data_IF_088305786291
#
_entry.id   IF_088305786291
#
_cell.length_a   1.000
_cell.length_b   1.000
_cell.length_c   1.000
_cell.angle_alpha   90.00
_cell.angle_beta   90.00
_cell.angle_gamma   90.00
#
_symmetry.space_group_name_H-M   'P 1'
#
loop_
_entity.id
_entity.type
_entity.pdbx_description
1 polymer ?
#
# COMPACT_ATOMS: atom_id res chain seq x y z
N UNK A 1 25.55 38.45 34.75
CA UNK A 1 24.45 39.58 33.86
C UNK A 1 24.17 39.37 32.32
N UNK A 2 23.22 38.66 31.93
CA UNK A 2 23.22 38.01 30.41
C UNK A 2 22.70 39.63 29.56
N UNK A 3 23.26 39.90 28.74
CA UNK A 3 23.39 40.99 27.86
C UNK A 3 22.01 41.08 26.80
N UNK A 4 21.53 41.99 27.05
CA UNK A 4 20.01 41.62 25.57
C UNK A 4 20.52 40.92 24.57
N UNK A 5 21.52 41.17 24.11
CA UNK A 5 22.34 40.80 22.44
C UNK A 5 22.10 39.13 22.78
N UNK A 6 22.48 38.72 23.99
CA UNK A 6 22.47 37.57 24.22
C UNK A 6 20.86 36.62 24.06
N UNK A 7 20.07 37.37 24.99
CA UNK A 7 18.73 36.73 24.76
C UNK A 7 18.36 36.87 23.67
N UNK A 8 18.47 38.10 22.08
CA UNK A 8 18.20 37.98 21.10
C UNK A 8 18.78 36.91 20.10
N UNK A 9 20.09 36.83 20.69
CA UNK A 9 20.57 35.74 19.53
C UNK A 9 20.31 34.14 20.13
N UNK A 10 19.76 33.82 21.57
CA UNK A 10 19.09 32.79 21.69
C UNK A 10 17.68 32.22 21.15
N UNK A 11 17.20 34.00 20.78
CA UNK A 11 15.62 34.09 20.61
C UNK A 11 15.56 33.66 18.88
N UNK A 12 16.57 34.19 18.72
CA UNK A 12 16.85 33.87 17.09
C UNK A 12 17.26 32.63 16.87
N UNK A 13 17.96 32.26 17.46
CA UNK A 13 18.71 30.81 17.52
C UNK A 13 17.16 29.55 17.66
N UNK A 14 16.81 29.60 18.40
CA UNK A 14 15.53 28.90 18.66
C UNK A 14 14.20 28.95 17.43
N UNK A 15 13.74 30.50 16.50
CA UNK A 15 13.29 30.24 15.29
C UNK A 15 13.90 29.92 14.31
N UNK A 16 15.10 29.31 14.16
CA UNK A 16 16.19 28.79 13.08
C UNK A 16 15.81 27.17 12.50
N UNK A 17 15.20 26.39 13.93
CA UNK A 17 14.98 24.98 14.03
C UNK A 17 13.30 24.84 14.03
N UNK A 18 12.60 25.25 12.58
CA UNK A 18 11.66 24.68 12.17
C UNK A 18 12.01 23.39 11.48
N UNK A 19 12.09 22.19 12.17
CA UNK A 19 12.01 21.12 11.32
C UNK A 19 10.72 20.74 9.91
N UNK A 20 11.10 20.89 8.70
CA UNK A 20 10.45 20.98 7.85
C UNK A 20 9.38 19.36 7.67
N UNK A 21 8.47 18.95 8.28
CA UNK A 21 8.05 17.90 8.00
C UNK A 21 7.26 17.72 6.77
N UNK A 22 8.27 17.34 6.32
CA UNK A 22 7.64 17.14 4.75
C UNK A 22 7.47 15.08 4.87
N UNK A 23 6.35 15.12 5.31
CA UNK A 23 5.96 13.31 5.19
C UNK A 23 4.92 13.26 4.01
N UNK A 24 5.52 12.63 3.38
CA UNK A 24 4.82 11.99 2.07
C UNK A 24 4.62 10.96 1.72
N UNK A 25 3.89 10.19 2.45
CA UNK A 25 3.58 8.40 2.73
C UNK A 25 2.82 7.88 1.28
N UNK A 26 3.86 6.80 0.92
CA UNK A 26 2.84 6.40 -0.24
C UNK A 26 1.50 6.01 0.05
N UNK A 27 0.37 5.80 -1.33
CA UNK A 27 -1.13 5.11 -0.87
C UNK A 27 -1.23 4.09 -0.27
N UNK A 28 -1.73 3.59 1.00
CA UNK A 28 -1.64 2.15 1.74
C UNK A 28 -3.37 1.54 1.14
N UNK A 29 -3.04 0.27 0.68
CA UNK A 29 -4.70 -0.35 0.55
C UNK A 29 -5.14 -0.78 1.64
N UNK A 30 -6.50 -0.76 2.25
CA UNK A 30 -6.82 -1.53 3.49
C UNK A 30 -6.58 -3.13 2.98
N UNK A 31 -7.18 -3.64 1.70
CA UNK A 31 -7.13 -5.20 1.33
C UNK A 31 -5.44 -5.56 0.72
N UNK A 32 -4.55 -4.73 1.19
CA UNK A 32 -3.15 -4.79 1.11
C UNK A 32 -2.65 -6.77 1.08
N UNK A 33 -3.77 -7.28 1.64
CA UNK A 33 -3.15 -8.95 2.25
C UNK A 33 -4.34 -9.63 0.58
N UNK A 34 -5.00 -9.05 -0.61
CA UNK A 34 -4.42 -9.44 -1.86
C UNK A 34 -3.84 -8.43 -2.64
N UNK A 35 -3.26 -7.69 -2.13
CA UNK A 35 -2.63 -6.92 -3.61
C UNK A 35 -1.01 -6.74 -3.46
N UNK A 36 -0.36 -7.67 -2.44
CA UNK A 36 0.70 -8.13 -2.20
C UNK A 36 1.75 -7.84 -3.20
N UNK A 37 1.90 -7.29 -4.48
CA UNK A 37 2.62 -6.90 -6.23
C UNK A 37 2.68 -5.50 -5.66
N UNK A 38 1.93 -4.84 -5.23
CA UNK A 38 1.96 -3.16 -5.34
C UNK A 38 3.21 -3.08 -4.04
N UNK A 39 3.40 -3.68 -3.09
CA UNK A 39 4.38 -3.27 -1.93
C UNK A 39 5.66 -4.57 -1.95
N UNK A 40 5.36 -5.20 -2.74
CA UNK A 40 6.52 -6.88 -2.86
C UNK A 40 6.69 -7.57 -4.09
N UNK A 41 7.88 -7.29 -4.80
CA UNK A 41 7.93 -7.59 -6.35
C UNK A 41 8.04 -8.96 -6.73
N UNK A 42 8.86 -9.56 -5.14
CA UNK A 42 8.92 -11.33 -5.32
C UNK A 42 7.60 -11.81 -5.12
N UNK A 43 6.53 -11.26 -4.92
CA UNK A 43 5.41 -12.02 -4.96
C UNK A 43 4.54 -12.54 -6.49
N UNK A 44 5.07 -11.74 -7.34
CA UNK A 44 4.93 -12.22 -8.29
C UNK A 44 5.16 -13.61 -9.28
N UNK A 45 4.19 -14.31 -9.60
CA UNK A 45 4.64 -15.81 -9.61
C UNK A 45 4.73 -16.47 -8.47
N UNK A 46 4.58 -16.36 -7.12
CA UNK A 46 4.04 -16.71 -6.09
C UNK A 46 3.30 -18.01 -6.22
N UNK A 47 2.19 -17.38 -7.39
CA UNK A 47 1.01 -18.36 -7.35
C UNK A 47 1.03 -19.21 -8.59
N UNK A 48 0.45 -20.26 -8.72
CA UNK A 48 0.66 -21.24 -10.13
C UNK A 48 -0.81 -20.48 -10.90
N UNK A 49 -0.94 -19.70 -11.03
CA UNK A 49 -1.43 -18.81 -11.96
C UNK A 49 -1.52 -17.24 -12.13
N UNK A 50 -2.10 -17.37 -13.27
CA UNK A 50 -2.09 -15.81 -13.71
C UNK A 50 -3.08 -14.52 -13.04
N UNK A 51 -2.58 -13.60 -12.80
CA UNK A 51 -4.03 -12.73 -12.06
C UNK A 51 -3.82 -11.31 -12.44
N UNK A 52 -5.27 -10.74 -12.55
CA UNK A 52 -5.24 -9.11 -12.66
C UNK A 52 -5.82 -8.85 -11.33
N UNK A 53 -5.23 -7.93 -10.82
CA UNK A 53 -6.35 -7.19 -9.41
C UNK A 53 -6.83 -6.07 -9.84
N UNK A 54 -7.55 -5.51 -9.76
CA UNK A 54 -7.87 -3.88 -10.07
C UNK A 54 -8.71 -3.51 -8.51
N UNK A 55 -8.03 -2.63 -7.95
CA UNK A 55 -8.39 -1.57 -6.69
C UNK A 55 -8.48 -0.31 -7.00
N UNK A 56 -9.56 0.02 -6.49
CA UNK A 56 -9.95 1.42 -5.80
C UNK A 56 -10.73 2.07 -5.00
N UNK A 57 -9.41 2.94 -4.15
CA UNK A 57 -9.97 3.63 -2.81
C UNK A 57 -9.93 4.68 -2.86
N UNK A 58 -11.22 5.40 -2.46
CA UNK A 58 -11.53 6.62 -1.95
C UNK A 58 -11.87 7.14 -0.81
N UNK A 59 -11.28 8.11 -0.40
CA UNK A 59 -11.13 8.83 1.20
C UNK A 59 -11.95 9.73 1.45
N UNK A 60 -12.08 10.36 2.85
CA UNK A 60 -13.23 11.56 3.02
C UNK A 60 -14.09 11.68 1.89
N UNK A 61 -14.75 10.92 1.82
CA UNK A 61 -16.12 11.10 0.90
C UNK A 61 -17.11 12.34 1.49
N UNK A 62 -17.31 13.06 0.55
CA UNK A 62 -17.76 14.48 0.69
C UNK A 62 -17.17 15.56 1.03
N UNK A 63 -15.89 15.40 0.70
CA UNK A 63 -14.84 16.43 0.91
C UNK A 63 -14.25 16.84 -0.69
N UNK A 64 -14.21 18.33 -1.24
CA UNK A 64 -13.71 18.37 -2.55
C UNK A 64 -12.33 18.59 -2.42
N UNK A 65 -11.80 17.51 -3.65
CA UNK A 65 -10.02 17.04 -3.67
C UNK A 65 -9.81 15.89 -2.82
N UNK A 66 -10.80 15.25 -2.37
CA UNK A 66 -10.85 14.18 -1.65
C UNK A 66 -9.45 13.50 -2.21
N UNK A 67 -8.67 12.23 -1.29
CA UNK A 67 -7.73 11.13 -1.99
C UNK A 67 -8.71 10.24 -2.84
N UNK A 68 -7.94 9.77 -3.85
CA UNK A 68 -8.25 8.71 -4.96
C UNK A 68 -7.40 7.97 -5.24
N UNK A 69 -7.41 6.78 -5.17
CA UNK A 69 -5.90 5.94 -5.20
C UNK A 69 -6.35 4.38 -5.82
N UNK A 70 -6.01 4.50 -7.52
CA UNK A 70 -6.51 3.65 -7.88
C UNK A 70 -5.38 2.54 -8.45
N UNK A 71 -5.41 1.36 -8.36
CA UNK A 71 -4.16 0.58 -8.70
C UNK A 71 -4.80 -0.86 -9.65
N UNK A 72 -3.79 -1.32 -10.71
CA UNK A 72 -4.27 -2.21 -11.43
C UNK A 72 -2.84 -3.13 -11.15
N UNK A 73 -2.85 -4.46 -11.41
CA UNK A 73 -1.80 -5.26 -11.06
C UNK A 73 -2.13 -6.67 -12.23
N UNK A 74 -1.20 -6.30 -12.65
CA UNK A 74 -1.01 -8.26 -13.44
C UNK A 74 -0.29 -9.30 -13.32
N UNK A 75 -0.09 -10.46 -12.84
CA UNK A 75 1.00 -11.04 -12.53
C UNK A 75 0.85 -12.37 -13.07
N UNK A 76 2.09 -13.04 -13.59
CA UNK A 76 1.87 -14.42 -14.07
C UNK A 76 3.18 -15.56 -14.11
N UNK A 77 3.46 -16.35 -13.58
CA UNK A 77 4.27 -17.56 -13.44
C UNK A 77 4.35 -18.11 -14.64
N UNK A 78 5.89 -18.50 -15.24
CA UNK A 78 5.79 -19.14 -16.29
C UNK A 78 5.55 -20.79 -15.91
N UNK A 79 5.12 -21.30 -16.88
CA UNK A 79 5.05 -22.71 -16.77
C UNK A 79 6.94 -23.48 -16.16
N UNK A 80 6.37 -24.51 -15.88
CA UNK A 80 8.08 -25.54 -15.70
C UNK A 80 9.20 -24.18 -15.04
N UNK A 81 9.04 -23.10 -14.78
CA UNK A 81 9.87 -22.38 -14.96
C UNK A 81 10.26 -21.56 -13.20
N UNK A 82 10.76 -21.53 -12.68
CA UNK A 82 10.86 -20.18 -10.76
C UNK A 82 10.65 -19.13 -11.29
N UNK A 83 10.54 -18.52 -12.28
CA UNK A 83 10.25 -17.26 -12.99
C UNK A 83 8.55 -16.77 -13.04
N UNK A 84 8.78 -15.54 -12.00
CA UNK A 84 7.38 -14.99 -12.55
C UNK A 84 7.84 -13.34 -12.92
N UNK A 85 7.16 -13.06 -13.92
CA UNK A 85 6.49 -11.48 -14.48
C UNK A 85 5.18 -10.88 -13.83
N UNK A 86 5.71 -9.26 -13.93
CA UNK A 86 4.34 -8.36 -13.46
C UNK A 86 4.62 -6.98 -13.86
N UNK A 87 3.42 -6.70 -14.33
CA UNK A 87 2.94 -5.14 -14.39
C UNK A 87 2.32 -4.21 -13.31
N UNK A 88 2.67 -3.10 -13.05
CA UNK A 88 1.51 -2.58 -11.76
C UNK A 88 1.36 -1.06 -12.37
N UNK A 89 -0.19 -0.85 -12.40
CA UNK A 89 0.28 0.54 -12.28
C UNK A 89 -0.92 1.24 -11.08
N UNK A 90 -0.42 2.47 -10.34
CA UNK A 90 -0.69 2.99 -9.50
C UNK A 90 -1.20 4.47 -9.40
N UNK A 91 -2.14 4.69 -9.66
CA UNK A 91 -2.29 6.50 -9.66
C UNK A 91 -3.20 7.22 -8.61
N UNK A 92 -2.52 7.96 -7.67
CA UNK A 92 -3.09 8.43 -6.86
C UNK A 92 -3.52 9.93 -6.89
N UNK A 93 -4.36 10.70 -6.71
CA UNK A 93 -4.87 12.00 -6.60
C UNK A 93 -5.31 12.48 -5.07
N UNK A 94 -5.07 13.69 -5.22
CA UNK A 94 -5.06 14.31 -3.97
C UNK A 94 -5.46 15.75 -4.00
N UNK A 95 -6.36 16.26 -4.48
CA UNK A 95 -6.75 17.65 -4.99
C UNK A 95 -5.93 17.99 -5.95
N UNK A 96 -5.54 18.92 -6.47
CA UNK A 96 -4.73 19.12 -7.53
C UNK A 96 -3.50 18.56 -8.05
N UNK A 97 -2.92 17.48 -6.92
CA UNK A 97 -2.09 16.61 -7.32
C UNK A 97 -2.11 15.61 -7.62
N UNK A 98 -1.16 15.07 -8.77
CA UNK A 98 -1.67 13.65 -9.52
C UNK A 98 -0.77 12.71 -9.35
N UNK A 99 0.16 11.70 -8.39
CA UNK A 99 1.14 10.80 -8.71
C UNK A 99 0.53 9.33 -9.41
N UNK A 100 1.34 9.40 -11.14
CA UNK A 100 1.04 8.06 -11.37
C UNK A 100 2.39 7.41 -11.98
N UNK A 101 2.55 5.58 -11.27
CA UNK A 101 3.64 5.00 -10.74
C UNK A 101 2.68 3.99 -11.76
N UNK A 102 4.18 3.73 -12.85
CA UNK A 102 4.14 2.32 -13.74
C UNK A 102 4.99 1.63 -13.30
N UNK A 103 5.44 -0.08 -13.71
CA UNK A 103 6.54 -0.78 -12.88
C UNK A 103 6.28 -1.90 -13.42
N UNK A 104 7.50 -2.48 -14.01
CA UNK A 104 8.18 -4.23 -14.06
C UNK A 104 8.47 -4.71 -13.27
N UNK A 105 7.84 -5.69 -12.66
CA UNK A 105 8.16 -6.51 -11.02
C UNK A 105 8.83 -8.07 -12.11
N UNK A 106 9.54 -8.27 -11.31
CA UNK A 106 10.35 -9.68 -12.41
C UNK A 106 10.88 -11.10 -11.00
N UNK A 107 10.26 -11.87 -10.75
CA UNK A 107 10.53 -12.70 -9.73
C UNK A 107 11.14 -13.77 -10.01
N UNK A 108 11.88 -14.34 -8.89
CA UNK A 108 12.43 -15.80 -8.90
C UNK A 108 12.07 -16.76 -7.66
N UNK A 109 11.48 -17.94 -7.73
CA UNK A 109 11.13 -18.63 -6.83
C UNK A 109 11.99 -19.87 -6.47
N UNK A 110 12.80 -19.49 -5.20
CA UNK A 110 13.37 -20.86 -4.89
C UNK A 110 12.76 -22.03 -4.08
N UNK A 111 12.60 -23.10 -4.18
CA UNK A 111 12.06 -24.53 -3.78
C UNK A 111 12.55 -24.74 -2.32
N UNK A 112 12.62 -24.56 -1.05
CA UNK A 112 13.49 -24.92 -0.42
C UNK A 112 13.56 -26.30 0.44
N UNK A 113 12.27 -26.88 0.16
CA UNK A 113 12.15 -27.87 0.54
C UNK A 113 10.89 -28.50 0.15
N UNK A 114 10.56 -29.87 0.23
CA UNK A 114 9.43 -31.06 0.31
C UNK A 114 8.33 -30.14 0.49
N UNK A 115 8.20 -29.54 1.34
CA UNK A 115 6.88 -29.15 2.17
C UNK A 115 6.40 -27.84 1.47
N UNK A 116 6.76 -27.38 0.46
CA UNK A 116 6.48 -26.71 -0.96
C UNK A 116 6.82 -25.50 -0.32
N UNK A 117 7.91 -25.55 0.52
CA UNK A 117 8.32 -23.67 0.98
C UNK A 117 9.05 -23.46 -0.22
N UNK A 118 8.71 -22.08 -0.31
CA UNK A 118 9.26 -21.45 -1.75
C UNK A 118 9.99 -19.76 -0.81
N UNK A 119 11.22 -19.48 -1.45
CA UNK A 119 11.54 -18.32 -1.04
C UNK A 119 11.64 -17.46 -2.87
N UNK A 120 10.41 -16.31 -2.70
CA UNK A 120 10.78 -15.40 -3.86
C UNK A 120 11.85 -14.28 -3.64
N UNK A 121 12.43 -14.03 -4.63
CA UNK A 121 13.42 -12.81 -4.96
C UNK A 121 12.67 -12.18 -6.00
N UNK A 122 12.60 -10.97 -5.67
CA UNK A 122 11.88 -10.20 -6.72
C UNK A 122 12.68 -8.83 -7.17
N UNK A 123 12.59 -7.84 -8.38
CA UNK A 123 13.34 -6.91 -8.47
C UNK A 123 11.75 -6.26 -9.35
N UNK A 124 11.56 -4.68 -9.00
CA UNK A 124 10.88 -3.86 -9.88
C UNK A 124 11.77 -2.97 -10.13
N UNK A 125 11.08 -2.57 -11.12
CA UNK A 125 11.35 -1.30 -12.44
C UNK A 125 10.64 -0.42 -12.21
N UNK A 126 10.41 0.75 -12.08
CA UNK A 126 9.19 1.45 -12.11
C UNK A 126 9.43 3.45 -12.73
N UNK A 127 8.86 3.53 -13.19
CA UNK A 127 8.99 5.25 -13.53
C UNK A 127 7.85 5.72 -13.04
N UNK A 128 7.70 6.66 -12.15
CA UNK A 128 6.66 7.98 -11.80
C UNK A 128 6.49 9.17 -12.50
N UNK A 129 5.60 9.44 -12.75
CA UNK A 129 5.06 11.36 -12.86
C UNK A 129 4.05 11.37 -12.08
N UNK A 130 4.74 12.61 -12.11
CA UNK A 130 3.85 13.59 -10.57
C UNK A 130 3.46 15.04 -11.80
N UNK A 131 2.21 14.90 -11.09
CA UNK A 131 1.85 16.30 -11.74
C UNK A 131 0.70 17.25 -11.01
N UNK A 132 0.71 18.24 -11.33
CA UNK A 132 -0.15 19.36 -10.68
C UNK A 132 -1.12 19.79 -11.53
N UNK A 133 -2.35 19.84 -11.06
CA UNK A 133 -3.13 21.16 -11.94
C UNK A 133 -3.50 22.39 -11.53
N UNK A 134 -2.78 23.44 -12.12
CA UNK A 134 -2.27 24.58 -11.22
C UNK A 134 -3.49 25.33 -11.43
N UNK A 135 -4.93 24.70 -12.40
CA UNK A 135 -6.22 25.35 -12.74
C UNK A 135 -7.31 25.40 -11.25
N UNK A 136 -6.90 24.44 -10.63
CA UNK A 136 -7.65 23.58 -9.04
C UNK A 136 -7.52 24.45 -8.08
N UNK A 137 -6.32 25.56 -8.23
CA UNK A 137 -5.92 26.40 -7.13
C UNK A 137 -6.45 27.49 -7.30
N UNK A 138 -7.32 28.07 -6.51
CA UNK A 138 -7.99 29.19 -6.23
C UNK A 138 -6.39 30.71 -5.72
N UNK A 139 -5.61 31.21 -7.18
CA UNK A 139 -4.73 32.22 -6.24
C UNK A 139 -5.50 33.12 -5.46
N UNK A 140 -4.77 33.89 -4.25
CA UNK A 140 -5.06 35.01 -3.86
C UNK A 140 -4.76 36.59 -4.51
N UNK A 141 -3.18 35.89 -5.30
CA UNK A 141 -2.91 37.07 -6.62
C UNK A 141 -2.67 36.51 -7.65
N UNK A 142 -3.37 36.70 -9.08
CA UNK A 142 -3.54 35.98 -9.92
C UNK A 142 -1.88 36.37 -10.78
N UNK A 143 -1.22 37.87 -9.81
CA UNK A 143 0.16 38.29 -10.64
C UNK A 143 1.25 36.92 -10.41
N UNK A 144 1.02 36.19 -8.94
CA UNK A 144 2.04 35.25 -8.79
C UNK A 144 2.96 34.22 -9.35
N UNK A 145 3.97 34.49 -10.02
CA UNK A 145 4.32 33.97 -11.31
C UNK A 145 4.78 32.35 -11.12
N UNK A 146 4.90 31.95 -9.71
CA UNK A 146 5.50 30.55 -9.01
C UNK A 146 4.42 29.71 -9.51
N UNK A 147 2.78 30.01 -9.67
CA UNK A 147 1.91 29.25 -9.90
C UNK A 147 1.70 29.60 -11.58
N UNK A 148 2.17 30.46 -12.70
CA UNK A 148 1.99 30.55 -13.83
C UNK A 148 2.21 29.55 -14.62
N UNK A 149 3.54 28.54 -14.17
CA UNK A 149 3.66 27.45 -15.26
C UNK A 149 2.89 26.23 -15.20
N UNK A 150 1.95 25.97 -15.97
CA UNK A 150 1.10 25.08 -16.12
C UNK A 150 1.80 23.72 -16.23
N UNK A 151 1.34 22.72 -15.23
CA UNK A 151 1.72 21.75 -14.46
C UNK A 151 2.87 21.34 -15.23
N UNK A 152 3.68 21.38 -13.90
CA UNK A 152 4.86 20.84 -13.72
C UNK A 152 4.78 19.04 -13.62
N UNK A 153 5.18 18.39 -14.73
CA UNK A 153 4.96 17.09 -15.10
C UNK A 153 6.58 16.29 -15.15
N UNK A 154 6.89 15.80 -13.94
CA UNK A 154 8.13 15.29 -14.08
C UNK A 154 7.93 13.93 -13.95
N UNK A 155 9.12 13.39 -14.26
CA UNK A 155 8.91 11.85 -14.82
C UNK A 155 10.54 11.53 -13.80
N UNK A 156 10.61 10.27 -13.13
CA UNK A 156 11.92 9.81 -12.07
C UNK A 156 11.40 8.71 -12.33
N UNK A 157 12.44 7.56 -12.96
CA UNK A 157 12.77 6.46 -12.49
C UNK A 157 13.25 6.21 -10.81
N UNK A 158 12.73 4.46 -11.05
CA UNK A 158 12.94 4.10 -9.98
C UNK A 158 13.63 2.20 -9.67
N UNK A 159 13.82 1.98 -8.67
CA UNK A 159 14.11 0.53 -8.68
C UNK A 159 13.15 -0.22 -7.10
N UNK A 160 13.28 -1.33 -7.18
CA UNK A 160 12.72 -1.70 -5.90
C UNK A 160 13.28 -3.27 -6.05
N UNK A 161 12.86 -3.73 -4.39
CA UNK A 161 13.89 -5.04 -4.29
C UNK A 161 12.06 -5.78 -3.20
N UNK A 162 12.15 -7.37 -2.99
CA UNK A 162 11.48 -7.72 -2.23
C UNK A 162 12.40 -9.15 -1.79
N UNK A 163 11.61 -9.85 -0.88
CA UNK A 163 11.64 -11.12 -0.82
C UNK A 163 10.30 -11.27 -0.10
N UNK A 164 9.97 -12.79 -0.53
CA UNK A 164 8.66 -13.69 -0.14
C UNK A 164 8.84 -14.86 0.28
N UNK A 165 8.78 -15.06 1.06
CA UNK A 165 8.28 -16.84 2.13
C UNK A 165 7.63 -17.56 2.10
N UNK A 166 6.96 -18.29 1.22
CA UNK A 166 5.82 -19.20 1.51
C UNK A 166 5.53 -20.13 1.33
N UNK A 167 4.66 -21.02 1.64
CA UNK A 167 3.90 -22.05 1.61
C UNK A 167 2.24 -22.07 1.21
N UNK A 168 1.32 -22.83 1.02
CA UNK A 168 0.12 -22.98 1.45
C UNK A 168 -0.99 -22.37 2.21
N UNK A 169 0.10 -22.31 3.49
CA UNK A 169 -0.23 -22.36 4.82
C UNK A 169 0.13 -20.55 5.80
N UNK A 170 1.36 -20.26 5.51
CA UNK A 170 1.79 -18.95 5.70
C UNK A 170 2.73 -18.10 4.82
N UNK A 171 2.81 -17.36 4.68
CA UNK A 171 3.77 -16.14 4.12
C UNK A 171 4.30 -15.30 5.05
N UNK A 172 5.80 -14.77 4.48
CA UNK A 172 5.96 -13.91 5.15
C UNK A 172 6.72 -12.81 3.90
N UNK A 173 6.80 -11.52 3.88
CA UNK A 173 7.21 -10.61 2.91
C UNK A 173 7.71 -9.74 3.87
N UNK A 174 9.52 -8.72 2.64
CA UNK A 174 9.91 -8.08 3.16
C UNK A 174 10.04 -7.28 1.64
N UNK A 175 9.28 -5.84 1.19
CA UNK A 175 9.42 -5.21 0.06
C UNK A 175 10.28 -3.75 0.62
N UNK A 176 10.85 -3.19 -0.73
CA UNK A 176 11.01 -2.23 -0.99
C UNK A 176 10.86 -1.54 -1.99
N UNK A 177 9.49 -1.36 -2.65
CA UNK A 177 9.30 -1.23 -4.02
C UNK A 177 9.75 0.04 -4.22
N UNK A 178 10.58 1.05 -4.11
CA UNK A 178 11.29 2.35 -4.28
C UNK A 178 12.08 2.43 -3.50
N UNK A 179 13.47 2.03 -3.97
CA UNK A 179 14.95 2.21 -3.05
C UNK A 179 15.54 3.49 -3.80
N UNK A 180 15.50 4.16 -4.67
CA UNK A 180 15.72 5.51 -4.98
C UNK A 180 14.47 6.98 -4.47
N UNK A 181 15.49 7.47 -3.48
CA UNK A 181 14.46 8.70 -3.28
C UNK A 181 14.69 10.30 -4.20
N UNK A 182 13.70 10.60 -4.12
CA UNK A 182 13.61 12.02 -4.50
C UNK A 182 13.49 12.95 -3.89
N UNK A 183 14.77 13.75 -3.75
CA UNK A 183 14.70 15.01 -3.20
C UNK A 183 14.43 16.22 -3.47
N UNK A 184 13.40 16.65 -4.51
CA UNK A 184 13.26 17.42 -4.92
C UNK A 184 11.32 17.34 -4.83
N UNK A 185 11.07 16.20 -4.57
CA UNK A 185 9.33 15.99 -4.64
C UNK A 185 9.75 15.27 -3.05
N UNK A 186 10.55 15.51 -2.12
CA UNK A 186 10.34 15.15 -0.90
C UNK A 186 10.28 13.06 -0.53
N UNK A 187 9.96 12.89 -1.55
CA UNK A 187 10.07 11.15 -1.84
C UNK A 187 10.95 10.56 -0.98
N UNK A 188 10.25 9.77 -0.07
CA UNK A 188 11.02 8.79 0.65
C UNK A 188 10.66 7.45 0.99
N UNK A 189 12.12 6.51 1.02
CA UNK A 189 11.72 5.17 0.48
C UNK A 189 11.00 4.27 1.75
N UNK A 190 9.70 4.04 1.13
CA UNK A 190 8.85 2.81 1.72
C UNK A 190 9.64 1.46 2.21
N UNK A 191 9.68 0.95 3.33
CA UNK A 191 10.50 -0.14 4.04
C UNK A 191 8.79 -1.37 4.34
N UNK A 192 8.28 -2.18 3.87
CA UNK A 192 7.42 -2.93 3.89
C UNK A 192 7.69 -4.23 4.60
N UNK A 193 7.56 -4.52 5.81
CA UNK A 193 7.43 -5.89 6.01
C UNK A 193 5.75 -6.50 6.39
N UNK A 194 5.76 -7.54 6.01
CA UNK A 194 3.73 -8.37 6.38
C UNK A 194 4.18 -9.58 6.27
N UNK A 195 3.04 -10.20 6.71
CA UNK A 195 2.92 -11.89 7.46
C UNK A 195 1.34 -11.89 7.17
N UNK A 196 1.37 -13.49 7.07
CA UNK A 196 -0.33 -13.44 7.26
C UNK A 196 -0.06 -15.21 7.13
N UNK A 197 -1.59 -16.24 7.18
CA UNK A 197 -2.32 -17.33 7.45
C UNK A 197 -3.06 -17.64 7.14
N UNK A 198 -3.28 -19.22 6.93
CA UNK A 198 -4.24 -19.40 6.55
C UNK A 198 -4.65 -20.70 7.73
N UNK A 199 -5.66 -20.85 8.64
CA UNK A 199 -6.23 -21.70 9.48
C UNK A 199 -7.18 -21.94 9.44
N UNK A 200 -7.44 -23.48 9.06
CA UNK A 200 -8.59 -24.53 8.70
C UNK A 200 -8.95 -24.81 10.32
N UNK A 201 -10.25 -24.54 10.63
CA UNK A 201 -10.55 -25.04 11.65
C UNK A 201 -11.95 -26.29 11.56
N UNK A 202 -12.27 -25.96 10.65
CA UNK A 202 -13.09 -27.01 10.14
C UNK A 202 -12.76 -26.88 8.31
N UNK A 203 -13.80 -28.08 7.76
CA UNK A 203 -14.10 -28.02 6.45
C UNK A 203 -14.80 -26.97 5.72
N UNK A 204 -15.55 -25.99 6.77
CA UNK A 204 -16.33 -25.14 5.91
C UNK A 204 -15.84 -23.62 6.68
N UNK A 205 -14.64 -23.70 7.59
CA UNK A 205 -14.25 -22.02 7.96
C UNK A 205 -13.02 -21.91 8.00
N UNK A 206 -12.47 -21.06 7.59
CA UNK A 206 -10.84 -20.70 7.73
C UNK A 206 -10.83 -19.24 8.33
N UNK A 207 -9.34 -19.41 8.92
CA UNK A 207 -9.36 -17.80 9.32
C UNK A 207 -7.99 -17.62 9.34
N UNK A 208 -7.95 -16.20 8.07
CA UNK A 208 -6.89 -15.39 7.72
C UNK A 208 -6.59 -14.14 8.38
N UNK A 209 -5.38 -14.60 9.02
CA UNK A 209 -4.61 -13.35 10.07
C UNK A 209 -3.50 -13.06 9.05
N UNK A 210 -3.85 -11.41 8.89
CA UNK A 210 -2.53 -10.64 8.50
C UNK A 210 -2.23 -9.40 8.98
N UNK A 211 -0.84 -8.93 8.48
CA UNK A 211 0.09 -8.08 9.17
C UNK A 211 0.48 -7.05 8.35
N UNK A 212 1.11 -6.24 8.30
CA UNK A 212 1.52 -5.16 7.63
C UNK A 212 2.18 -4.13 8.63
N UNK A 213 3.24 -3.63 8.28
CA UNK A 213 4.12 -2.47 9.16
C UNK A 213 4.30 -2.21 7.67
N UNK A 214 4.88 -0.70 7.99
CA UNK A 214 4.65 0.26 6.71
C UNK A 214 5.75 1.09 7.61
N UNK A 215 6.88 1.01 7.33
CA UNK A 215 7.95 2.39 7.92
C UNK A 215 8.27 3.14 6.54
N UNK A 216 8.49 4.31 6.97
CA UNK A 216 9.23 5.29 5.95
C UNK A 216 9.71 6.82 6.66
N UNK A 217 10.70 6.91 6.37
CA UNK A 217 11.68 7.71 7.30
C UNK A 217 10.51 9.17 6.85
N UNK A 218 10.86 9.72 8.28
CA UNK A 218 10.43 10.97 8.68
C UNK A 218 8.80 11.04 8.98
N UNK A 219 8.38 9.64 8.86
CA UNK A 219 7.07 9.64 8.76
C UNK A 219 6.17 8.87 9.95
N UNK A 220 5.70 8.72 10.26
CA UNK A 220 5.05 7.69 11.53
C UNK A 220 5.23 6.77 10.87
N UNK A 221 5.28 5.53 11.57
CA UNK A 221 5.28 4.12 11.36
C UNK A 221 3.80 3.41 11.27
N UNK A 222 3.21 3.10 10.68
CA UNK A 222 2.19 2.16 10.39
C UNK A 222 1.86 0.75 10.69
N UNK A 223 1.16 -0.10 11.22
CA UNK A 223 0.90 -1.05 11.81
C UNK A 223 -0.89 -1.12 11.57
N UNK A 224 -0.78 -2.36 10.42
CA UNK A 224 -1.82 -2.71 9.75
C UNK A 224 -2.15 -4.80 10.62
N UNK A 225 -3.61 -4.38 11.12
CA UNK A 225 -4.00 -5.74 11.89
C UNK A 225 -5.20 -6.14 11.39
N UNK A 226 -5.46 -7.56 10.43
CA UNK A 226 -6.95 -7.95 10.54
C UNK A 226 -6.86 -9.51 10.26
N UNK A 227 -8.06 -10.01 10.67
CA UNK A 227 -8.85 -11.58 10.88
C UNK A 227 -9.26 -11.53 10.09
N UNK A 228 -9.68 -12.36 8.92
CA UNK A 228 -10.44 -12.60 8.07
C UNK A 228 -11.28 -14.18 8.48
N UNK A 229 -12.39 -14.18 8.87
CA UNK A 229 -13.79 -15.79 9.15
C UNK A 229 -13.52 -15.76 7.32
N UNK A 230 -13.49 -17.15 6.82
CA UNK A 230 -13.69 -17.20 5.46
C UNK A 230 -14.87 -18.40 5.82
N UNK A 231 -16.05 -18.54 5.03
CA UNK A 231 -16.76 -19.35 5.15
C UNK A 231 -17.31 -20.23 3.68
N UNK A 232 -16.66 -21.40 3.91
CA UNK A 232 -17.50 -22.39 2.26
C UNK A 232 -16.29 -22.11 1.29
N UNK A 233 -15.08 -21.17 1.39
CA UNK A 233 -14.22 -21.13 0.10
C UNK A 233 -15.13 -19.73 -0.55
N UNK A 234 -16.05 -19.41 0.01
CA UNK A 234 -16.75 -18.46 -0.74
C UNK A 234 -16.82 -16.95 -0.44
N UNK A 235 -17.49 -16.81 1.37
CA UNK A 235 -17.32 -15.59 1.69
C UNK A 235 -16.18 -15.05 2.86
N UNK A 236 -15.81 -13.65 2.46
CA UNK A 236 -15.04 -13.83 3.94
C UNK A 236 -15.35 -12.31 4.21
N UNK A 237 -15.30 -12.15 5.88
CA UNK A 237 -15.28 -11.07 6.29
C UNK A 237 -14.59 -10.68 7.74
N UNK A 238 -13.90 -9.94 7.82
CA UNK A 238 -13.23 -9.49 9.30
C UNK A 238 -13.07 -8.13 9.85
N UNK A 239 -12.58 -7.96 10.71
CA UNK A 239 -12.25 -6.84 11.28
C UNK A 239 -11.04 -6.08 11.01
N UNK A 240 -10.25 -5.19 10.80
CA UNK A 240 -9.48 -4.21 10.46
C UNK A 240 -8.65 -3.23 11.75
N UNK A 241 -7.68 -3.38 11.73
CA UNK A 241 -7.33 -1.67 12.78
C UNK A 241 -5.83 -1.51 11.87
N UNK A 242 -5.61 -0.04 11.65
CA UNK A 242 -4.73 0.26 11.79
C UNK A 242 -4.34 1.74 12.62
N UNK A 243 -3.36 1.54 13.28
CA UNK A 243 -3.07 2.44 13.83
C UNK A 243 -1.69 2.86 13.31
N UNK A 244 -0.88 3.92 14.00
CA UNK A 244 0.50 4.74 13.20
C UNK A 244 1.19 5.34 15.10
N UNK A 245 2.56 4.96 14.86
CA UNK A 245 2.94 5.04 15.85
C UNK A 245 4.08 6.09 15.77
N UNK A 246 4.84 6.70 16.94
CA UNK A 246 5.71 7.82 16.91
C UNK A 246 5.78 8.88 15.83
N UNK A 247 4.51 9.55 15.92
CA UNK A 247 3.79 10.63 15.28
C UNK A 247 5.08 11.78 15.14
N UNK A 248 5.74 11.68 16.50
CA UNK A 248 6.34 13.11 17.08
C UNK A 248 5.73 14.61 16.88
N UNK A 249 4.28 14.27 16.74
CA UNK A 249 3.17 15.41 17.17
C UNK A 249 2.78 15.23 18.22
N UNK A 250 3.00 16.03 19.34
CA UNK A 250 2.23 16.15 20.16
C UNK A 250 0.82 15.78 20.24
N UNK A 251 0.35 15.05 21.20
CA UNK A 251 -1.34 14.76 20.62
C UNK A 251 -2.10 13.95 19.67
N UNK A 252 -1.08 13.67 18.71
CA UNK A 252 -0.66 12.43 17.43
C UNK A 252 -0.92 10.97 17.81
N UNK A 253 -0.06 11.14 19.01
CA UNK A 253 0.76 9.73 19.36
C UNK A 253 -0.95 8.56 18.74
N UNK A 254 -0.88 7.64 18.31
CA UNK A 254 -1.84 6.68 18.07
C UNK A 254 -3.26 6.70 17.23
N UNK A 255 -2.69 8.03 16.46
CA UNK A 255 -4.37 7.77 15.22
C UNK A 255 -3.94 6.89 14.58
N UNK A 256 -4.94 6.03 14.27
CA UNK A 256 -5.55 4.72 13.81
C UNK A 256 -6.83 5.00 13.30
N UNK A 257 -7.51 3.53 12.39
CA UNK A 257 -8.87 3.36 12.37
C UNK A 257 -8.97 2.24 12.21
N UNK A 258 -10.62 2.10 12.56
CA UNK A 258 -11.33 0.71 12.44
C UNK A 258 -11.96 0.64 11.40
N UNK A 259 -11.88 -0.42 10.78
CA UNK A 259 -12.03 -1.05 9.69
C UNK A 259 -13.00 -2.65 9.57
N UNK A 260 -13.96 -2.55 9.08
CA UNK A 260 -14.45 -3.87 8.41
C UNK A 260 -14.45 -4.31 6.80
N UNK A 261 -13.80 -5.23 6.42
CA UNK A 261 -13.51 -6.08 5.15
C UNK A 261 -14.53 -6.76 4.70
N UNK A 262 -15.01 -6.79 3.39
CA UNK A 262 -16.01 -8.13 3.12
C UNK A 262 -15.74 -8.66 1.51
N UNK A 263 -15.79 -10.03 1.50
CA UNK A 263 -16.19 -9.56 0.24
C UNK A 263 -16.35 -11.26 -0.26
N UNK A 264 -16.50 -12.30 -1.55
CA UNK A 264 -16.62 -12.90 -2.29
C UNK A 264 -16.11 -13.21 -3.43
N UNK A 265 -15.75 -14.78 -3.34
CA UNK A 265 -15.47 -15.59 -4.43
C UNK A 265 -16.02 -16.31 -5.41
N UNK A 266 -16.31 -15.57 -6.52
CA UNK A 266 -17.11 -16.12 -7.58
C UNK A 266 -16.79 -16.96 -8.61
N UNK A 267 -17.26 -17.79 -8.26
CA UNK A 267 -16.89 -19.50 -8.86
C UNK A 267 -15.39 -19.83 -8.33
N UNK A 268 -14.61 -20.17 -9.12
CA UNK A 268 -12.78 -20.34 -8.90
C UNK A 268 -12.04 -19.13 -9.61
N UNK A 269 -12.43 -18.28 -10.16
CA UNK A 269 -11.70 -17.34 -11.12
C UNK A 269 -11.74 -15.81 -11.09
N UNK A 270 -12.88 -15.53 -10.01
CA UNK A 270 -13.20 -14.11 -9.87
C UNK A 270 -13.40 -13.92 -8.37
N UNK A 271 -12.89 -12.76 -7.36
CA UNK A 271 -12.88 -12.13 -6.05
C UNK A 271 -13.17 -10.55 -5.94
N UNK A 272 -14.52 -10.75 -5.26
CA UNK A 272 -15.12 -9.23 -5.13
C UNK A 272 -14.75 -9.22 -3.85
N UNK A 273 -14.47 -7.65 -3.35
CA UNK A 273 -13.56 -7.42 -2.04
C UNK A 273 -14.30 -5.73 -1.87
N UNK A 274 -14.67 -5.64 -0.75
CA UNK A 274 -15.12 -4.50 -0.17
C UNK A 274 -14.46 -4.06 1.15
N UNK A 275 -14.05 -2.86 1.49
CA UNK A 275 -13.35 -2.31 2.70
C UNK A 275 -14.39 -1.11 3.04
N UNK A 276 -14.37 -0.97 4.35
CA UNK A 276 -15.21 0.49 4.80
C UNK A 276 -14.06 0.42 5.99
N UNK A 277 -13.26 1.89 5.98
CA UNK A 277 -12.72 2.27 7.58
C UNK A 277 -13.59 3.23 7.82
N UNK A 278 -13.73 3.72 9.45
CA UNK A 278 -14.59 4.56 9.76
C UNK A 278 -13.33 5.08 10.69
N UNK A 279 -13.81 5.95 11.24
CA UNK A 279 -13.42 6.56 12.67
C UNK A 279 -12.25 6.70 13.50
N UNK A 280 -11.23 7.88 13.23
CA UNK A 280 -9.79 7.96 13.99
C UNK A 280 -10.39 7.55 15.31
N UNK A 281 -9.25 6.42 16.01
CA UNK A 281 -8.89 6.24 17.41
C UNK A 281 -8.49 7.69 18.18
N UNK A 282 -8.40 9.06 17.86
CA UNK A 282 -8.45 10.23 18.19
C UNK A 282 -8.88 10.73 18.13
N UNK A 283 -10.63 10.89 18.64
CA UNK A 283 -11.63 11.83 18.45
C UNK A 283 -11.16 13.19 18.88
N UNK A 284 -10.27 13.64 19.08
CA UNK A 284 -9.85 15.14 19.21
C UNK A 284 -9.71 16.02 17.85
N UNK A 285 -9.46 14.84 16.74
CA UNK A 285 -9.57 15.33 15.42
C UNK A 285 -10.75 15.04 14.54
N UNK A 286 -11.32 16.75 14.55
CA UNK A 286 -13.05 16.73 14.62
C UNK A 286 -13.36 16.06 12.89
N UNK A 287 -12.27 15.41 11.84
CA UNK A 287 -12.59 14.83 11.00
C UNK A 287 -12.77 13.62 10.47
N UNK A 288 -14.07 13.09 9.97
CA UNK A 288 -14.73 12.19 10.00
C UNK A 288 -13.92 11.26 8.53
N UNK A 289 -12.91 10.81 9.09
CA UNK A 289 -11.96 9.92 8.18
C UNK A 289 -12.76 8.61 7.67
N UNK A 290 -13.77 8.65 6.82
CA UNK A 290 -13.93 7.37 5.75
C UNK A 290 -13.53 7.44 4.77
N UNK A 291 -13.14 6.02 4.67
CA UNK A 291 -12.19 5.16 3.32
C UNK A 291 -13.24 4.26 2.69
N UNK A 292 -13.29 4.36 1.59
CA UNK A 292 -14.32 2.96 0.81
C UNK A 292 -13.25 2.71 -0.22
N UNK A 293 -12.67 1.07 -0.03
CA UNK A 293 -11.68 0.55 -1.05
C UNK A 293 -12.87 -0.80 -1.89
N UNK A 294 -12.62 -1.29 -3.11
CA UNK A 294 -13.40 -2.14 -4.18
C UNK A 294 -12.19 -2.88 -4.62
N UNK A 295 -12.26 -3.57 -4.55
CA UNK A 295 -11.25 -4.99 -4.96
C UNK A 295 -11.86 -5.58 -6.12
N UNK A 296 -11.62 -5.99 -7.24
CA UNK A 296 -11.44 -6.92 -8.08
C UNK A 296 -10.34 -7.35 -8.30
N UNK A 297 -10.62 -8.95 -8.61
CA UNK A 297 -9.94 -10.27 -8.77
C UNK A 297 -9.96 -10.94 -9.98
N UNK A 298 -9.40 -11.27 -10.85
CA UNK A 298 -9.43 -12.42 -11.70
C UNK A 298 -8.18 -13.19 -11.93
N UNK A 299 -8.78 -14.18 -11.50
CA UNK A 299 -7.41 -15.73 -11.67
C UNK A 299 -7.63 -16.67 -12.83
N UNK A 300 -6.65 -16.73 -13.83
CA UNK A 300 -6.64 -17.62 -14.96
C UNK A 300 -5.41 -19.04 -15.04
N UNK A 301 -6.17 -19.99 -14.52
CA UNK A 301 -5.64 -21.38 -14.04
C UNK A 301 -5.21 -21.67 -15.75
N UNK A 302 -3.28 -22.27 -15.97
CA UNK A 302 -3.60 -22.84 -17.07
C UNK A 302 -4.41 -24.27 -17.59
N UNK A 303 -4.40 -24.69 -16.64
CA UNK A 303 -5.18 -26.06 -16.45
C UNK A 303 -6.32 -26.30 -15.20
N UNK A 304 -7.54 -27.35 -15.89
CA UNK A 304 -8.24 -27.30 -14.77
C UNK A 304 -7.83 -27.73 -13.30
N UNK A 305 -7.80 -27.34 -12.28
CA UNK A 305 -7.17 -28.12 -10.78
C UNK A 305 -8.01 -29.97 -10.84
N UNK A 306 -6.89 -30.13 -10.50
CA UNK A 306 -7.11 -31.65 -9.91
C UNK A 306 -7.40 -30.69 -8.68
N UNK A 307 -8.54 -30.90 -7.76
CA UNK A 307 -9.16 -30.37 -6.92
C UNK A 307 -8.22 -30.05 -5.78
N UNK A 308 -7.71 -28.59 -5.81
CA UNK A 308 -7.01 -27.72 -5.32
C UNK A 308 -8.03 -27.23 -4.49
N UNK A 309 -8.18 -28.13 -2.74
CA UNK A 309 -8.20 -26.81 -1.84
C UNK A 309 -7.57 -25.78 -2.03
N UNK A 310 -7.96 -24.47 -2.13
CA UNK A 310 -7.22 -23.53 -2.52
C UNK A 310 -6.94 -22.88 -1.02
N UNK A 311 -5.53 -22.82 -0.26
CA UNK A 311 -5.88 -21.98 0.60
C UNK A 311 -5.32 -20.74 -0.21
N UNK A 312 -4.92 -20.60 -1.46
CA UNK A 312 -3.91 -19.83 -1.93
C UNK A 312 -5.16 -18.58 -2.29
N UNK A 313 -6.00 -17.87 -1.37
CA UNK A 313 -6.74 -16.70 -1.26
C UNK A 313 -5.62 -15.59 -0.89
N UNK A 314 -4.44 -15.55 -0.88
CA UNK A 314 -3.08 -14.75 -0.31
C UNK A 314 -2.66 -13.95 -1.90
#
# INVERSE_FOLDING_TARGET
MMTYKNIILFFLATLSVTPLIRAQQEASFSLYMFNHQSINPAYVGAQDYTQITVLNRSQWNGIDGSPETQAINFGHQFENKNLGIGFSGIMDKIGPIQNTNASIDLSYHLRLNDKKLKLGLGLKFSGRSYQTNNSMISLFDSSDNVFSDQTNNKFTPNIGAGLYLHNQNFYIGIGVPYLLEDKDFAYKRNNYLFFGGLLSLNQSIELKPSFLIQNTESSPETYDASVLIVANNMFWIGPQIRTTVNSGIPNYENAGFYGVIAGIHVGKNMTIGYSYQGESLNKNIGIVNNSHELLLRFQFTPKPPNILRSPRLF
#
